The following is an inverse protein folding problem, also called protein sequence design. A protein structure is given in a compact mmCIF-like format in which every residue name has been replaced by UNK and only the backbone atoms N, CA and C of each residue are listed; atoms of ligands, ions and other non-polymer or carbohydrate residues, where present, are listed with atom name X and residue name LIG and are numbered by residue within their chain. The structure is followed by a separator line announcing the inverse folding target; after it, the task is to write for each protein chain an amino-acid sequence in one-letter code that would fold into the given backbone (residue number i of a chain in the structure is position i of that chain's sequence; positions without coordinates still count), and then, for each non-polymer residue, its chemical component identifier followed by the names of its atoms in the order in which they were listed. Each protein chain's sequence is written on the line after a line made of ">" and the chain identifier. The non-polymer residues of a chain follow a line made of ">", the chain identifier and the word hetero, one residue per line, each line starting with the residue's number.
data_IF_970117199798
#
_entry.id   IF_970117199798
#
_cell.length_a   1.000
_cell.length_b   1.000
_cell.length_c   1.000
_cell.angle_alpha   90.00
_cell.angle_beta   90.00
_cell.angle_gamma   90.00
#
_symmetry.space_group_name_H-M   'P 1'
#
loop_
_entity.id
_entity.type
_entity.pdbx_description
1 polymer ?
#
# COMPACT_ATOMS: atom_id res chain seq x y z
N UNK A 1 33.83 3.54 0.92
CA UNK A 1 32.07 4.26 1.56
C UNK A 1 32.32 5.48 2.48
N UNK A 2 33.21 5.06 3.66
CA UNK A 2 33.80 5.64 4.68
C UNK A 2 34.53 6.90 4.03
N UNK A 3 35.42 6.68 3.27
CA UNK A 3 36.39 7.77 3.11
C UNK A 3 35.55 8.98 2.10
N UNK A 4 34.79 8.38 1.07
CA UNK A 4 34.27 9.71 -0.22
C UNK A 4 32.73 10.54 1.37
N UNK A 5 32.46 9.32 2.30
CA UNK A 5 31.78 10.65 3.26
C UNK A 5 32.24 11.66 4.02
N UNK A 6 33.53 10.92 4.60
CA UNK A 6 34.17 12.11 4.91
C UNK A 6 35.38 13.29 4.27
N UNK A 7 35.18 12.77 2.68
CA UNK A 7 35.66 13.72 1.97
C UNK A 7 34.93 14.77 1.75
N UNK A 8 34.14 14.00 1.71
CA UNK A 8 32.43 15.30 1.28
C UNK A 8 32.14 16.38 2.57
N UNK A 9 32.25 15.50 3.87
CA UNK A 9 32.36 16.24 4.90
C UNK A 9 32.72 17.82 5.00
N UNK A 10 34.07 17.40 4.54
CA UNK A 10 35.28 18.84 4.71
C UNK A 10 35.29 19.86 3.61
N UNK A 11 34.41 19.60 3.00
CA UNK A 11 34.23 20.62 1.90
C UNK A 11 32.61 21.36 1.98
N UNK A 12 32.74 22.32 2.40
CA UNK A 12 31.11 23.38 2.14
C UNK A 12 31.12 23.64 0.79
N UNK A 13 29.73 22.65 0.29
CA UNK A 13 29.51 22.48 -0.78
C UNK A 13 27.96 22.43 -0.24
N UNK A 14 27.29 23.12 -1.38
CA UNK A 14 26.01 23.13 -1.62
C UNK A 14 24.99 21.94 -1.86
N UNK A 15 24.52 21.34 -1.53
CA UNK A 15 23.36 19.89 -2.27
C UNK A 15 22.36 20.36 -3.40
N UNK A 16 22.15 20.32 -4.21
CA UNK A 16 21.63 20.77 -5.08
C UNK A 16 20.37 19.03 -5.62
N UNK A 17 19.10 19.48 -5.67
CA UNK A 17 18.11 18.17 -5.80
C UNK A 17 17.72 18.87 -7.08
N UNK A 18 17.05 18.20 -8.41
CA UNK A 18 16.19 19.04 -9.31
C UNK A 18 15.32 17.52 -10.01
N UNK A 19 13.61 18.37 -9.86
CA UNK A 19 13.17 17.53 -10.37
C UNK A 19 12.95 18.07 -12.36
N UNK A 20 12.43 17.53 -12.56
CA UNK A 20 12.42 17.33 -14.28
C UNK A 20 11.28 17.81 -14.48
N UNK A 21 10.53 18.77 -15.28
CA UNK A 21 9.41 18.87 -15.84
C UNK A 21 8.16 17.51 -16.50
N UNK A 22 9.06 16.71 -16.76
CA UNK A 22 8.72 15.25 -17.12
C UNK A 22 8.52 14.57 -16.00
N UNK A 23 8.71 14.80 -14.68
CA UNK A 23 8.53 14.09 -13.26
C UNK A 23 7.29 14.27 -13.03
N UNK A 24 6.22 13.10 -12.89
CA UNK A 24 4.87 12.95 -12.41
C UNK A 24 4.75 13.97 -11.65
N UNK A 25 5.25 14.56 -10.06
CA UNK A 25 5.38 14.98 -9.19
C UNK A 25 5.92 16.50 -9.86
N UNK A 26 6.47 16.73 -10.79
CA UNK A 26 6.49 18.27 -11.10
C UNK A 26 5.54 19.33 -11.02
N UNK A 27 4.40 18.83 -11.39
CA UNK A 27 3.07 20.25 -11.43
C UNK A 27 2.48 20.28 -9.77
N UNK A 28 2.31 19.15 -9.29
CA UNK A 28 2.62 19.02 -7.68
C UNK A 28 3.28 20.07 -6.79
N UNK A 29 4.58 19.66 -7.37
CA UNK A 29 5.83 19.91 -6.62
C UNK A 29 6.17 22.00 -6.99
N UNK A 30 5.59 22.08 -8.04
CA UNK A 30 5.61 23.35 -8.62
C UNK A 30 4.49 24.70 -8.26
N UNK A 31 3.03 23.74 -7.62
CA UNK A 31 2.46 24.01 -7.25
C UNK A 31 2.69 24.72 -5.40
N UNK A 32 3.14 23.67 -4.93
CA UNK A 32 3.26 23.63 -3.78
C UNK A 32 4.59 24.43 -3.37
N UNK A 33 5.55 24.68 -4.26
CA UNK A 33 6.72 25.54 -4.30
C UNK A 33 6.07 27.12 -4.40
N UNK A 34 5.25 27.66 -5.08
CA UNK A 34 4.28 28.69 -5.32
C UNK A 34 3.88 29.09 -4.07
N UNK A 35 3.09 28.10 -3.07
CA UNK A 35 2.41 28.42 -1.85
C UNK A 35 3.85 28.88 -0.94
N UNK A 36 5.16 28.28 -0.93
CA UNK A 36 6.07 28.61 0.14
C UNK A 36 6.49 29.89 -0.11
N UNK A 37 6.35 30.61 -1.47
CA UNK A 37 6.96 31.80 -1.48
C UNK A 37 6.32 33.03 -1.32
N UNK A 38 7.13 33.72 -0.69
CA UNK A 38 6.08 34.82 -0.02
C UNK A 38 6.59 36.08 -1.32
N UNK A 39 5.79 36.95 -1.61
CA UNK A 39 5.73 38.16 -2.42
C UNK A 39 6.81 38.11 -3.56
N UNK A 40 6.15 36.86 -4.41
CA UNK A 40 6.26 36.59 -5.89
C UNK A 40 5.25 38.20 -6.09
N UNK A 41 6.57 38.46 -7.14
CA UNK A 41 6.00 39.62 -8.47
C UNK A 41 4.98 38.55 -9.61
N UNK A 42 4.29 38.69 -9.00
CA UNK A 42 3.13 38.25 -9.90
C UNK A 42 2.86 38.31 -11.28
N UNK A 43 3.82 39.68 -11.36
CA UNK A 43 3.06 40.04 -12.85
C UNK A 43 3.80 39.46 -14.11
N UNK A 44 4.54 38.66 -14.01
CA UNK A 44 5.31 37.94 -14.61
C UNK A 44 4.74 36.27 -14.96
N UNK A 45 3.82 36.32 -14.45
CA UNK A 45 3.19 34.54 -14.55
C UNK A 45 2.21 34.37 -15.89
N UNK A 46 2.60 33.22 -16.42
CA UNK A 46 1.62 32.79 -17.62
C UNK A 46 0.57 32.08 -17.55
N UNK A 47 -0.38 32.19 -17.66
CA UNK A 47 -1.50 31.15 -17.53
C UNK A 47 -1.45 29.80 -18.66
N UNK A 48 -1.58 28.81 -18.14
CA UNK A 48 -1.69 27.86 -19.19
C UNK A 48 -3.17 26.70 -18.45
N UNK A 49 -4.11 26.79 -20.01
CA UNK A 49 -5.07 26.00 -19.39
C UNK A 49 -4.77 24.43 -19.91
N UNK A 50 -5.05 23.64 -18.86
CA UNK A 50 -5.29 22.16 -19.40
C UNK A 50 -6.92 22.13 -19.24
N UNK A 51 -6.40 20.86 -20.23
CA UNK A 51 -7.94 20.24 -19.73
C UNK A 51 -7.54 18.87 -19.08
N UNK A 52 -8.74 18.77 -18.02
CA UNK A 52 -9.06 17.17 -17.88
C UNK A 52 -10.15 16.85 -17.80
N UNK A 53 -10.68 15.02 -17.64
CA UNK A 53 -11.63 15.44 -18.03
C UNK A 53 -12.65 14.54 -16.89
N UNK A 54 -13.17 14.38 -16.81
CA UNK A 54 -14.67 14.08 -15.71
C UNK A 54 -14.88 12.53 -15.98
N UNK A 55 -15.69 11.74 -14.83
CA UNK A 55 -16.11 10.12 -14.89
C UNK A 55 -16.70 10.28 -16.05
N UNK A 56 -17.52 11.14 -16.29
CA UNK A 56 -18.51 11.35 -17.66
C UNK A 56 -17.64 11.78 -18.76
N UNK A 57 -16.24 11.75 -19.31
CA UNK A 57 -15.68 12.22 -20.21
C UNK A 57 -16.01 13.45 -20.96
N UNK A 58 -16.51 14.62 -20.02
CA UNK A 58 -16.49 15.59 -20.05
C UNK A 58 -15.09 16.47 -19.79
N UNK A 59 -14.89 17.63 -21.04
CA UNK A 59 -13.75 18.43 -20.86
C UNK A 59 -13.99 19.36 -19.11
N UNK A 60 -12.94 19.11 -18.30
CA UNK A 60 -12.85 20.64 -17.43
C UNK A 60 -11.74 21.27 -17.42
N UNK A 61 -11.81 22.11 -18.17
CA UNK A 61 -10.63 23.23 -17.86
C UNK A 61 -10.14 23.66 -16.73
N UNK A 62 -9.04 23.62 -16.12
CA UNK A 62 -8.27 24.17 -15.35
C UNK A 62 -7.01 25.24 -15.79
N UNK A 63 -7.30 26.39 -14.73
CA UNK A 63 -5.86 27.56 -15.07
C UNK A 63 -4.40 26.51 -14.02
N UNK A 64 -3.64 26.96 -14.73
CA UNK A 64 -2.39 26.61 -14.20
C UNK A 64 -1.65 27.91 -14.57
N UNK A 65 -1.36 28.17 -13.35
CA UNK A 65 -0.29 29.58 -13.29
C UNK A 65 1.17 29.16 -13.29
N UNK A 66 1.58 29.44 -14.62
CA UNK A 66 3.44 29.32 -14.13
C UNK A 66 4.31 30.35 -14.54
N UNK A 67 5.45 30.30 -14.16
CA UNK A 67 6.29 31.62 -13.95
C UNK A 67 6.98 31.82 -15.53
N UNK A 68 6.53 33.29 -15.90
CA UNK A 68 7.87 32.99 -17.33
C UNK A 68 9.12 33.46 -17.19
N UNK A 69 10.09 32.27 -17.48
CA UNK A 69 11.42 32.68 -17.33
C UNK A 69 12.04 31.79 -16.16
N UNK A 70 12.80 32.12 -15.56
CA UNK A 70 14.06 31.84 -14.56
C UNK A 70 13.59 32.12 -13.22
N UNK A 71 12.94 31.79 -12.03
CA UNK A 71 12.66 32.82 -10.78
C UNK A 71 13.49 31.84 -9.93
N UNK A 72 14.04 32.34 -9.25
CA UNK A 72 15.05 31.85 -8.13
C UNK A 72 14.44 32.92 -6.57
N UNK A 73 14.24 31.87 -5.86
CA UNK A 73 14.54 32.38 -3.97
C UNK A 73 14.67 31.64 -3.15
N UNK A 74 15.15 32.33 -2.17
CA UNK A 74 14.87 31.39 -0.46
C UNK A 74 13.55 31.08 0.24
N UNK A 75 13.38 30.02 0.32
CA UNK A 75 12.22 29.51 1.30
C UNK A 75 13.15 29.02 2.75
N UNK A 76 11.55 28.37 2.96
CA UNK A 76 11.95 27.53 3.99
C UNK A 76 11.54 26.23 4.32
N UNK A 77 12.71 25.20 4.00
CA UNK A 77 11.52 23.65 4.02
C UNK A 77 11.80 23.03 5.52
N UNK A 78 10.94 23.04 6.44
CA UNK A 78 11.40 21.76 7.63
C UNK A 78 12.45 22.94 8.61
N UNK A 79 12.25 23.86 8.57
CA UNK A 79 12.95 25.24 9.69
C UNK A 79 14.30 24.99 8.91
N UNK A 80 14.32 24.96 8.00
CA UNK A 80 15.82 24.94 6.97
C UNK A 80 15.91 25.78 5.85
N UNK A 81 16.63 26.86 5.41
CA UNK A 81 16.63 27.55 4.34
C UNK A 81 17.15 26.79 3.43
N UNK A 82 16.91 27.11 1.99
CA UNK A 82 16.37 26.50 0.93
C UNK A 82 16.35 27.51 -0.36
N UNK A 83 17.15 27.10 -1.34
CA UNK A 83 17.04 28.27 -2.48
C UNK A 83 16.70 27.12 -3.52
N UNK A 84 15.25 28.03 -4.13
CA UNK A 84 14.76 27.28 -4.99
C UNK A 84 14.99 27.94 -6.41
N UNK A 85 14.84 27.31 -7.73
CA UNK A 85 15.30 27.58 -8.78
C UNK A 85 14.16 27.08 -9.47
N UNK A 86 13.28 27.83 -10.71
CA UNK A 86 12.25 27.30 -11.09
C UNK A 86 13.00 27.92 -12.68
N UNK A 87 13.42 27.00 -13.68
CA UNK A 87 13.85 27.07 -14.36
C UNK A 87 12.69 26.76 -15.69
N UNK A 88 12.69 27.51 -17.01
CA UNK A 88 11.91 27.85 -17.87
C UNK A 88 12.83 27.69 -19.20
N UNK A 89 13.39 26.39 -20.30
CA UNK A 89 14.37 26.99 -20.97
C UNK A 89 13.42 26.07 -22.16
N UNK A 90 13.46 27.84 -23.32
CA UNK A 90 12.47 27.83 -24.39
C UNK A 90 13.57 26.72 -25.41
N UNK A 91 13.49 25.74 -25.96
CA UNK A 91 14.37 25.23 -27.33
C UNK A 91 14.06 25.93 -28.47
N UNK A 92 15.44 25.78 -28.83
CA UNK A 92 15.32 26.46 -30.03
C UNK A 92 14.40 25.95 -31.21
N UNK A 93 13.06 26.40 -31.91
CA UNK A 93 12.66 26.25 -33.17
C UNK A 93 13.10 25.10 -33.78
N UNK A 94 14.37 24.49 -33.96
CA UNK A 94 15.12 23.46 -34.99
C UNK A 94 14.44 22.04 -34.81
N UNK A 95 13.85 21.63 -33.77
CA UNK A 95 13.56 20.26 -33.38
C UNK A 95 12.12 20.42 -34.30
N UNK A 96 11.85 20.06 -35.74
CA UNK A 96 10.63 19.76 -36.00
C UNK A 96 10.82 18.32 -36.16
N UNK A 97 10.10 17.50 -35.16
CA UNK A 97 9.37 16.26 -35.05
C UNK A 97 8.16 16.31 -36.08
N UNK A 98 8.59 15.75 -37.16
CA UNK A 98 7.04 15.52 -38.31
C UNK A 98 5.42 15.26 -37.49
N UNK A 99 4.34 16.36 -37.89
CA UNK A 99 3.39 16.06 -37.78
C UNK A 99 2.72 15.14 -37.15
N UNK A 100 2.06 16.02 -35.88
CA UNK A 100 0.74 15.73 -35.28
C UNK A 100 0.18 16.01 -34.39
N UNK A 101 1.13 16.68 -33.28
CA UNK A 101 0.99 17.05 -31.86
C UNK A 101 2.07 18.14 -31.73
N UNK A 102 0.97 19.46 -31.47
CA UNK A 102 1.87 20.53 -30.76
C UNK A 102 2.07 20.29 -29.46
N UNK A 103 3.51 19.23 -29.63
CA UNK A 103 4.23 19.03 -28.38
C UNK A 103 5.36 20.56 -28.32
N UNK A 104 5.42 21.95 -27.79
CA UNK A 104 6.35 22.48 -27.21
C UNK A 104 7.39 21.81 -26.41
N UNK A 105 8.27 20.88 -26.45
CA UNK A 105 8.92 20.57 -25.46
C UNK A 105 9.85 21.89 -24.73
N UNK A 106 9.36 22.27 -23.44
CA UNK A 106 10.07 23.34 -22.21
C UNK A 106 10.55 21.98 -21.67
N UNK A 107 11.62 22.37 -21.76
CA UNK A 107 12.17 21.55 -20.11
C UNK A 107 12.25 22.70 -19.02
N UNK A 108 11.21 22.06 -18.67
CA UNK A 108 10.97 22.78 -17.35
C UNK A 108 11.84 22.04 -16.41
N UNK A 109 12.49 22.67 -15.20
CA UNK A 109 12.60 21.96 -13.88
C UNK A 109 12.76 22.74 -12.89
N UNK A 110 12.75 22.03 -11.67
CA UNK A 110 12.63 23.06 -10.56
C UNK A 110 13.90 22.11 -9.33
N UNK A 111 14.83 23.46 -9.41
CA UNK A 111 16.11 22.86 -8.67
C UNK A 111 16.00 23.38 -7.10
N UNK A 112 16.18 22.81 -6.01
CA UNK A 112 16.38 22.69 -4.93
C UNK A 112 17.82 22.49 -3.94
N UNK A 113 18.30 23.55 -3.66
CA UNK A 113 19.73 23.85 -3.45
C UNK A 113 19.89 24.14 -2.09
N UNK A 114 20.53 23.31 -1.10
CA UNK A 114 20.56 23.19 0.30
C UNK A 114 22.35 23.50 1.04
N UNK A 115 22.25 24.31 1.51
CA UNK A 115 23.94 24.33 2.41
C UNK A 115 24.11 23.11 3.12
N UNK A 116 23.44 22.45 3.88
CA UNK A 116 23.34 21.69 5.01
C UNK A 116 22.84 20.25 4.19
N UNK A 117 23.16 19.30 5.34
CA UNK A 117 22.30 17.87 5.01
C UNK A 117 21.18 17.94 5.43
N UNK A 118 20.63 18.51 6.55
CA UNK A 118 19.92 18.70 7.05
C UNK A 118 18.60 19.09 6.19
N UNK A 119 18.46 20.33 5.87
CA UNK A 119 18.13 21.12 4.82
C UNK A 119 17.82 20.03 3.52
N UNK A 120 18.74 19.41 3.03
CA UNK A 120 19.09 18.41 2.30
C UNK A 120 17.51 17.39 2.32
N UNK A 121 17.83 17.02 3.49
CA UNK A 121 16.89 15.95 4.52
C UNK A 121 15.47 16.35 4.00
N UNK A 122 14.94 17.67 4.78
CA UNK A 122 13.72 18.37 4.39
C UNK A 122 13.08 18.68 3.28
N UNK A 123 13.85 18.51 2.44
CA UNK A 123 13.83 19.02 0.91
C UNK A 123 13.19 17.32 0.44
N UNK A 124 13.76 16.35 0.69
CA UNK A 124 13.49 15.03 0.58
C UNK A 124 12.26 14.33 0.57
N UNK A 125 12.27 14.86 2.18
CA UNK A 125 10.86 14.64 3.14
C UNK A 125 9.51 15.11 2.68
N UNK A 126 9.55 16.56 2.54
CA UNK A 126 8.81 17.35 1.60
C UNK A 126 8.30 16.77 0.23
N UNK A 127 9.14 16.29 -0.75
CA UNK A 127 9.02 15.85 -2.02
C UNK A 127 8.21 14.31 -1.73
N UNK A 128 8.86 13.49 -1.17
CA UNK A 128 8.36 12.25 -0.46
C UNK A 128 6.89 12.61 0.11
N UNK A 129 6.15 13.46 0.76
CA UNK A 129 5.19 13.69 1.52
C UNK A 129 4.40 13.95 0.42
N UNK A 130 4.23 14.63 -0.87
CA UNK A 130 3.99 15.52 -2.17
C UNK A 130 3.52 14.62 -2.94
N UNK A 131 4.60 13.14 -3.51
CA UNK A 131 4.21 12.23 -3.95
C UNK A 131 3.43 11.25 -3.27
N UNK A 132 3.41 11.11 -1.88
CA UNK A 132 2.25 10.58 -1.02
C UNK A 132 0.73 10.72 -1.20
N UNK A 133 0.85 12.06 -1.18
CA UNK A 133 -0.40 12.37 -1.27
C UNK A 133 -1.12 12.64 -2.66
N UNK A 134 -0.63 12.91 -3.61
CA UNK A 134 -0.41 12.74 -5.31
C UNK A 134 -0.83 10.54 -5.44
N UNK A 135 -0.55 10.13 -4.66
CA UNK A 135 -0.19 8.57 -5.15
C UNK A 135 -1.18 7.81 -4.15
N UNK A 136 -1.78 8.81 -2.90
CA UNK A 136 -2.72 8.64 -1.80
C UNK A 136 -4.05 8.27 -3.17
N UNK A 137 -4.64 7.14 -3.09
CA UNK A 137 -5.76 6.86 -3.97
C UNK A 137 -6.85 6.89 -2.90
N UNK A 138 -7.46 7.90 -3.42
CA UNK A 138 -9.22 7.85 -3.01
C UNK A 138 -9.84 6.67 -2.93
N UNK A 139 -9.53 6.07 -3.81
CA UNK A 139 -10.01 4.55 -4.66
C UNK A 139 -9.44 4.02 -3.48
N UNK A 140 -10.23 2.79 -3.03
CA UNK A 140 -10.29 1.66 -1.81
C UNK A 140 -8.96 0.77 -2.57
N UNK A 141 -8.06 0.32 -2.06
CA UNK A 141 -6.88 -0.68 -2.94
C UNK A 141 -7.88 -2.38 -3.60
N UNK A 142 -7.02 -2.09 -5.11
CA UNK A 142 -7.39 -3.25 -6.21
C UNK A 142 -7.66 -4.57 -5.44
N UNK A 143 -8.70 -5.32 -5.70
CA UNK A 143 -8.87 -6.68 -5.92
C UNK A 143 -8.64 -6.99 -6.89
N UNK A 144 -7.24 -8.18 -7.01
CA UNK A 144 -6.71 -8.98 -7.69
C UNK A 144 -7.30 -10.16 -7.24
N UNK A 145 -7.82 -11.28 -8.53
CA UNK A 145 -7.79 -12.50 -8.83
C UNK A 145 -6.86 -13.05 -10.35
N UNK A 146 -7.14 -14.42 -10.02
CA UNK A 146 -5.92 -14.95 -11.00
C UNK A 146 -7.20 -14.83 -12.24
N UNK A 147 -6.64 -14.75 -13.41
CA UNK A 147 -7.22 -14.88 -14.96
C UNK A 147 -7.32 -16.38 -14.88
N UNK A 148 -9.11 -16.47 -15.60
CA UNK A 148 -9.14 -17.73 -16.04
C UNK A 148 -8.39 -18.52 -17.39
N UNK A 149 -7.89 -17.42 -17.82
CA UNK A 149 -7.25 -17.34 -19.66
C UNK A 149 -5.86 -17.63 -19.68
N UNK A 150 -4.99 -17.85 -18.81
CA UNK A 150 -3.62 -17.46 -18.11
C UNK A 150 -2.86 -17.31 -16.45
N UNK A 151 -1.78 -17.29 -16.45
CA UNK A 151 -0.85 -16.84 -15.32
C UNK A 151 -0.86 -15.79 -14.50
N UNK A 152 -2.04 -14.84 -15.36
CA UNK A 152 -2.27 -13.11 -14.97
C UNK A 152 -2.73 -13.05 -13.90
N UNK A 153 -3.12 -11.72 -13.53
CA UNK A 153 -3.99 -11.21 -12.76
C UNK A 153 -4.65 -9.91 -13.09
N UNK A 154 -6.36 -10.41 -12.82
CA UNK A 154 -7.03 -9.36 -13.24
C UNK A 154 -7.55 -8.40 -11.98
N UNK A 155 -7.47 -7.14 -11.87
CA UNK A 155 -8.39 -6.43 -10.94
C UNK A 155 -10.28 -6.40 -11.37
N UNK A 156 -10.74 -7.22 -10.32
CA UNK A 156 -12.37 -8.08 -9.61
C UNK A 156 -13.03 -6.60 -9.74
N UNK A 157 -12.04 -5.55 -8.92
CA UNK A 157 -13.04 -4.68 -8.46
C UNK A 157 -11.82 -3.69 -7.41
N UNK A 158 -12.66 -3.39 -6.74
CA UNK A 158 -12.05 -2.27 -5.56
C UNK A 158 -12.02 -3.97 -4.25
N UNK A 159 -10.84 -3.71 -3.03
CA UNK A 159 -11.30 -4.38 -1.98
C UNK A 159 -12.36 -3.74 -1.08
N UNK A 160 -13.46 -4.19 -0.76
CA UNK A 160 -14.65 -3.78 -0.01
C UNK A 160 -14.06 -3.25 1.55
N UNK A 161 -14.46 -2.19 1.33
CA UNK A 161 -13.41 -1.09 2.55
C UNK A 161 -14.23 -2.05 3.88
N UNK A 162 -13.13 -2.33 4.92
CA UNK A 162 -13.35 -2.45 6.04
C UNK A 162 -12.65 -1.80 7.10
N UNK A 163 -13.17 -0.98 7.81
CA UNK A 163 -12.73 -0.05 9.09
C UNK A 163 -11.73 -1.49 9.97
N UNK A 164 -10.66 -1.23 10.13
CA UNK A 164 -9.79 -2.08 11.23
C UNK A 164 -10.77 -1.84 12.72
N UNK A 165 -10.91 -0.99 13.18
CA UNK A 165 -11.61 -0.31 14.14
C UNK A 165 -13.06 -0.85 13.74
N UNK A 166 -13.17 -1.72 13.04
CA UNK A 166 -14.84 -2.55 13.16
C UNK A 166 -14.63 -3.85 13.52
N UNK A 167 -13.67 -4.76 13.58
CA UNK A 167 -13.06 -5.60 14.51
C UNK A 167 -12.51 -5.74 15.68
N UNK A 168 -13.34 -6.03 16.50
CA UNK A 168 -13.48 -6.64 17.89
C UNK A 168 -12.13 -7.90 18.11
N UNK A 169 -11.62 -7.39 18.10
CA UNK A 169 -10.38 -8.55 19.08
C UNK A 169 -10.51 -8.05 20.57
N UNK A 170 -9.15 -9.47 21.12
CA UNK A 170 -9.15 -9.24 22.73
C UNK A 170 -7.88 -7.92 22.89
N UNK A 171 -8.30 -7.35 24.24
CA UNK A 171 -7.40 -6.06 24.27
C UNK A 171 -6.14 -6.55 23.96
N UNK A 172 -5.35 -5.41 23.03
CA UNK A 172 -4.57 -5.42 22.33
C UNK A 172 -3.65 -5.49 21.42
N UNK A 173 -4.40 -7.08 20.93
CA UNK A 173 -4.29 -7.50 19.69
C UNK A 173 -4.37 -6.95 18.07
N UNK A 174 -5.24 -5.94 18.42
CA UNK A 174 -5.62 -5.41 16.84
C UNK A 174 -4.37 -4.41 16.97
N UNK A 175 -4.17 -3.40 18.22
CA UNK A 175 -3.41 -2.82 18.00
C UNK A 175 -1.39 -3.30 18.32
N UNK A 176 -1.11 -4.35 18.47
CA UNK A 176 -0.16 -4.99 17.97
C UNK A 176 -0.21 -5.54 16.30
N UNK A 177 -1.39 -5.57 15.67
CA UNK A 177 -0.90 -6.29 14.27
C UNK A 177 -0.92 -4.89 13.68
N UNK A 178 -1.43 -3.84 13.83
CA UNK A 178 -1.71 -2.28 13.18
C UNK A 178 0.10 -1.82 13.49
N UNK A 179 0.97 -1.97 14.45
CA UNK A 179 1.66 -1.42 14.84
C UNK A 179 3.31 -2.78 14.12
N UNK A 180 2.94 -3.55 13.85
CA UNK A 180 3.61 -4.75 13.38
C UNK A 180 3.54 -4.84 11.94
N UNK A 181 2.62 -3.92 11.16
CA UNK A 181 2.38 -4.24 9.80
C UNK A 181 3.18 -2.48 9.56
N UNK A 182 2.72 -1.70 10.29
CA UNK A 182 3.50 -0.05 10.14
C UNK A 182 4.77 -0.41 10.07
N UNK A 183 5.04 -1.40 10.91
CA UNK A 183 7.06 -1.23 11.45
C UNK A 183 7.56 -2.17 10.27
N UNK A 184 6.72 -3.19 9.90
CA UNK A 184 7.24 -4.08 8.21
C UNK A 184 7.59 -3.04 7.08
N UNK A 185 6.49 -2.26 6.78
CA UNK A 185 6.39 -1.24 5.87
C UNK A 185 7.80 -0.45 5.81
N UNK A 186 7.85 -0.06 6.71
CA UNK A 186 9.07 0.92 7.24
C UNK A 186 9.75 0.45 7.32
N UNK A 187 10.68 -0.76 7.08
CA UNK A 187 12.08 -1.53 7.40
C UNK A 187 12.71 -1.88 6.21
N UNK A 188 12.26 -1.48 5.39
CA UNK A 188 12.50 -2.02 3.99
C UNK A 188 14.15 -2.10 3.99
N UNK A 189 14.89 -0.49 4.21
CA UNK A 189 16.17 -0.18 4.62
C UNK A 189 16.65 -1.30 5.72
N UNK A 190 16.27 -1.78 6.75
CA UNK A 190 16.97 -2.55 7.49
C UNK A 190 16.89 -4.04 7.00
N UNK A 191 15.83 -4.20 6.51
CA UNK A 191 16.26 -5.97 5.57
C UNK A 191 17.32 -5.55 4.55
N UNK A 192 17.15 -4.42 4.04
CA UNK A 192 18.60 -4.61 2.81
C UNK A 192 20.19 -4.74 3.48
N UNK A 193 20.01 -3.51 4.70
CA UNK A 193 21.21 -4.42 5.30
C UNK A 193 21.51 -5.28 5.94
N UNK A 194 20.61 -6.32 5.97
CA UNK A 194 20.54 -7.65 7.03
C UNK A 194 20.91 -8.08 5.63
N UNK A 195 20.80 -8.06 4.13
CA UNK A 195 20.91 -9.24 3.07
C UNK A 195 19.82 -9.92 3.26
N UNK A 196 18.54 -9.73 3.69
CA UNK A 196 17.37 -10.72 4.25
C UNK A 196 16.40 -10.23 3.30
N UNK A 197 15.83 -11.01 2.71
CA UNK A 197 14.20 -10.98 1.87
C UNK A 197 13.29 -10.19 2.65
N UNK A 198 12.66 -9.03 2.09
CA UNK A 198 12.17 -7.99 2.39
C UNK A 198 10.17 -8.83 2.21
N UNK A 199 9.89 -9.40 3.11
CA UNK A 199 8.66 -9.97 2.93
C UNK A 199 8.44 -10.59 4.55
N UNK A 200 6.80 -10.12 4.80
CA UNK A 200 6.29 -10.75 5.94
C UNK A 200 4.86 -11.93 6.50
N UNK A 201 4.76 -12.83 6.71
CA UNK A 201 3.74 -13.82 6.59
C UNK A 201 2.75 -13.57 8.25
N UNK A 202 1.58 -13.60 7.78
CA UNK A 202 0.70 -13.55 8.77
C UNK A 202 -0.40 -14.80 8.88
N UNK A 203 -0.42 -15.45 9.64
CA UNK A 203 -1.54 -16.30 10.08
C UNK A 203 -2.09 -16.27 11.08
N UNK A 204 -4.00 -16.23 10.64
CA UNK A 204 -4.97 -15.96 11.47
C UNK A 204 -5.75 -17.31 11.70
N UNK A 205 -5.65 -17.87 12.99
CA UNK A 205 -6.46 -19.01 12.78
C UNK A 205 -7.40 -19.28 13.65
N UNK A 206 -8.44 -19.96 13.61
CA UNK A 206 -9.92 -20.37 15.04
C UNK A 206 -11.20 -20.77 14.65
N UNK A 207 -11.79 -20.38 15.49
CA UNK A 207 -13.16 -21.44 14.54
C UNK A 207 -13.69 -20.33 13.52
N UNK A 208 -14.53 -20.92 12.80
CA UNK A 208 -15.22 -20.57 11.53
C UNK A 208 -16.08 -19.44 12.61
N UNK A 209 -16.77 -17.96 11.49
CA UNK A 209 -16.86 -17.02 12.27
C UNK A 209 -16.57 -16.12 12.73
N UNK A 210 -15.13 -16.37 13.35
CA UNK A 210 -14.75 -15.50 14.25
C UNK A 210 -14.00 -14.29 13.41
N UNK A 211 -13.70 -13.88 12.03
CA UNK A 211 -13.41 -12.84 11.64
C UNK A 211 -12.07 -13.15 11.22
N UNK A 212 -11.52 -14.09 10.74
CA UNK A 212 -10.51 -13.89 10.17
C UNK A 212 -9.85 -13.73 8.98
N UNK A 213 -10.38 -13.50 7.42
CA UNK A 213 -11.03 -12.80 6.30
C UNK A 213 -10.73 -11.11 6.96
N UNK A 214 -11.56 -11.03 7.61
CA UNK A 214 -12.33 -9.34 8.32
C UNK A 214 -11.11 -8.83 9.02
N UNK A 215 -10.06 -9.23 9.90
CA UNK A 215 -8.96 -8.58 9.89
C UNK A 215 -7.75 -8.61 8.85
N UNK A 216 -7.47 -9.68 7.92
CA UNK A 216 -6.93 -9.44 6.74
C UNK A 216 -7.51 -8.61 5.64
N UNK A 217 -8.13 -8.26 5.59
CA UNK A 217 -8.84 -7.29 4.80
C UNK A 217 -8.91 -5.72 5.31
N UNK A 218 -9.36 -5.77 6.38
CA UNK A 218 -9.19 -4.71 7.57
C UNK A 218 -7.50 -3.75 7.48
N UNK A 219 -6.69 -4.54 7.45
CA UNK A 219 -5.33 -4.31 7.81
C UNK A 219 -5.17 -4.07 6.25
N UNK A 220 -5.11 -4.80 5.24
CA UNK A 220 -5.41 -4.32 3.56
C UNK A 220 -5.59 -3.06 3.14
N UNK A 221 -7.15 -2.59 4.00
CA UNK A 221 -7.89 -1.10 4.07
C UNK A 221 -7.08 -0.06 4.00
N UNK A 222 -6.80 -0.18 5.79
CA UNK A 222 -6.13 0.60 6.27
C UNK A 222 -4.55 1.17 5.69
N UNK A 223 -3.76 0.31 5.06
CA UNK A 223 -2.31 0.00 4.53
C UNK A 223 -2.27 0.63 3.65
N UNK A 224 -3.77 0.39 2.67
CA UNK A 224 -3.80 0.81 1.18
C UNK A 224 -2.83 0.10 0.31
N UNK A 225 -3.26 -1.63 0.66
CA UNK A 225 -2.04 -2.26 -0.09
C UNK A 225 -3.56 -3.07 -0.70
N UNK A 226 -2.74 -3.23 -2.27
CA UNK A 226 -3.52 -4.09 -3.36
C UNK A 226 -3.45 -5.17 -3.09
N UNK A 227 -4.40 -5.83 -2.71
CA UNK A 227 -4.87 -7.50 -2.28
C UNK A 227 -5.19 -8.53 -3.45
N UNK A 228 -3.89 -9.23 -3.38
CA UNK A 228 -4.13 -10.67 -4.46
C UNK A 228 -4.58 -11.71 -3.81
N UNK A 229 -5.91 -12.25 -4.12
CA UNK A 229 -6.60 -13.14 -3.45
C UNK A 229 -6.56 -14.43 -4.37
N UNK A 230 -5.51 -15.50 -4.12
CA UNK A 230 -5.56 -16.79 -4.59
C UNK A 230 -6.46 -17.97 -3.64
N UNK A 231 -7.42 -18.18 -4.70
CA UNK A 231 -7.77 -19.40 -4.25
C UNK A 231 -7.13 -21.03 -4.22
N UNK A 232 -6.73 -21.45 -3.26
CA UNK A 232 -5.57 -22.52 -3.74
C UNK A 232 -6.22 -23.92 -4.24
N UNK A 233 -7.36 -23.86 -4.25
CA UNK A 233 -8.32 -25.34 -5.18
C UNK A 233 -8.68 -24.81 -6.32
N UNK A 234 -8.16 -23.59 -6.70
CA UNK A 234 -8.73 -23.91 -8.58
C UNK A 234 -7.02 -23.29 -9.62
N UNK A 235 -6.23 -23.64 -8.71
CA UNK A 235 -4.54 -24.09 -9.10
C UNK A 235 -4.30 -25.37 -9.37
N UNK A 236 -4.28 -25.60 -11.06
CA UNK A 236 -4.21 -27.16 -11.34
C UNK A 236 -2.56 -27.43 -11.34
N UNK A 237 -1.67 -26.37 -11.34
CA UNK A 237 -0.15 -26.84 -11.68
C UNK A 237 0.78 -25.68 -11.00
N UNK A 238 1.71 -26.37 -10.33
CA UNK A 238 2.89 -25.52 -9.80
C UNK A 238 3.39 -24.35 -10.65
N UNK A 239 3.35 -24.54 -11.89
CA UNK A 239 4.05 -23.57 -12.76
C UNK A 239 3.13 -22.40 -12.63
N UNK A 240 1.77 -22.44 -12.44
CA UNK A 240 0.94 -21.46 -12.31
C UNK A 240 0.63 -20.74 -11.27
N UNK A 241 1.26 -20.89 -10.09
CA UNK A 241 1.11 -20.69 -8.74
C UNK A 241 2.67 -19.91 -8.57
N UNK A 242 3.52 -20.79 -8.84
CA UNK A 242 4.69 -19.75 -8.79
C UNK A 242 5.11 -18.54 -9.88
N UNK A 243 3.98 -18.60 -10.89
CA UNK A 243 4.08 -17.38 -11.83
C UNK A 243 3.08 -16.52 -11.77
N UNK A 244 1.88 -17.12 -10.69
CA UNK A 244 0.92 -16.30 -10.51
C UNK A 244 1.33 -15.08 -9.24
N UNK A 245 2.24 -15.64 -8.23
CA UNK A 245 3.19 -15.14 -7.19
C UNK A 245 4.46 -14.31 -7.47
N UNK A 246 5.37 -14.81 -8.85
CA UNK A 246 5.89 -13.95 -9.36
C UNK A 246 5.63 -12.43 -9.77
N UNK A 247 4.69 -13.07 -10.26
CA UNK A 247 3.63 -11.20 -10.72
C UNK A 247 2.83 -10.77 -10.03
N UNK A 248 2.93 -10.79 -8.04
CA UNK A 248 2.24 -9.72 -7.53
C UNK A 248 3.30 -8.40 -7.61
N UNK A 249 2.61 -7.60 -7.39
CA UNK A 249 3.16 -6.30 -7.00
C UNK A 249 3.78 -6.17 -5.76
N UNK A 250 5.17 -5.21 -5.26
CA UNK A 250 5.65 -5.02 -4.66
C UNK A 250 4.78 -4.00 -3.43
N UNK A 251 5.20 -4.64 -2.05
CA UNK A 251 3.89 -3.92 -1.43
C UNK A 251 2.36 -4.15 -1.27
N UNK A 252 2.04 -5.63 -1.44
CA UNK A 252 0.99 -5.84 -1.69
C UNK A 252 0.55 -7.16 -1.12
N UNK A 253 -0.77 -7.35 -0.06
CA UNK A 253 -1.03 -8.12 0.31
C UNK A 253 -1.18 -9.80 -0.65
N UNK A 254 -0.76 -10.56 -0.18
CA UNK A 254 -1.44 -11.77 -0.96
C UNK A 254 -2.10 -12.70 0.21
N UNK A 255 -3.64 -12.77 0.17
CA UNK A 255 -4.78 -13.25 0.71
C UNK A 255 -4.64 -14.54 -0.11
N UNK A 256 -4.48 -15.87 1.28
CA UNK A 256 -4.62 -17.57 1.20
C UNK A 256 -5.92 -17.78 2.14
N UNK A 257 -6.69 -18.09 2.01
CA UNK A 257 -7.86 -18.37 2.36
C UNK A 257 -8.61 -19.91 2.69
N UNK A 258 -8.60 -20.47 4.06
CA UNK A 258 -8.72 -22.04 3.96
C UNK A 258 -7.46 -22.79 3.85
N UNK A 259 -6.43 -22.60 4.13
CA UNK A 259 -4.97 -23.23 3.75
C UNK A 259 -5.03 -24.63 4.11
N UNK A 260 -6.03 -25.04 5.57
CA UNK A 260 -6.48 -26.18 5.53
C UNK A 260 -6.69 -27.18 4.68
N UNK A 261 -7.60 -26.96 3.80
CA UNK A 261 -8.00 -27.63 3.40
C UNK A 261 -7.61 -27.63 1.93
N UNK A 262 -6.77 -27.02 1.61
CA UNK A 262 -5.61 -27.20 0.63
C UNK A 262 -4.90 -28.12 0.50
N UNK A 263 -4.47 -28.57 2.20
CA UNK A 263 -3.48 -29.72 2.92
C UNK A 263 -4.00 -31.12 2.31
N UNK A 264 -5.27 -30.94 2.95
CA UNK A 264 -6.26 -32.09 2.69
C UNK A 264 -6.79 -32.67 1.48
N UNK A 265 -6.75 -31.59 0.27
CA UNK A 265 -6.84 -31.94 -0.84
C UNK A 265 -5.56 -32.43 -1.93
N UNK A 266 -4.55 -32.11 -1.36
CA UNK A 266 -3.17 -32.50 -1.78
C UNK A 266 -2.81 -33.97 -1.17
N UNK A 267 -3.40 -34.30 0.06
CA UNK A 267 -3.01 -35.46 0.43
C UNK A 267 -3.86 -36.81 -0.13
N UNK A 268 -4.59 -36.85 -0.47
CA UNK A 268 -6.44 -36.75 -1.19
C UNK A 268 -5.80 -37.68 -2.54
N UNK A 269 -5.52 -36.54 -2.89
CA UNK A 269 -5.41 -37.19 -4.93
C UNK A 269 -4.09 -38.02 -4.61
N UNK A 270 -3.94 -38.98 -5.65
CA UNK A 270 -3.12 -39.73 -6.37
C UNK A 270 -2.62 -38.94 -8.05
N UNK A 271 -3.40 -38.28 -8.14
CA UNK A 271 -3.45 -37.15 -9.27
C UNK A 271 -2.43 -36.21 -9.45
N UNK A 272 -1.40 -35.52 -10.06
CA UNK A 272 -0.76 -34.66 -10.47
C UNK A 272 -1.59 -33.14 -10.62
N UNK A 273 -2.74 -32.97 -10.26
CA UNK A 273 -3.89 -32.09 -11.02
C UNK A 273 -3.77 -30.67 -9.96
N UNK A 274 -3.29 -30.60 -9.12
CA UNK A 274 -3.26 -29.65 -7.88
C UNK A 274 -1.95 -29.30 -7.54
N UNK A 275 -1.63 -27.71 -7.61
CA UNK A 275 0.03 -27.31 -7.13
C UNK A 275 0.36 -27.80 -5.69
N UNK A 276 1.67 -28.18 -5.59
CA UNK A 276 1.53 -28.77 -3.96
C UNK A 276 2.01 -27.54 -3.36
N UNK A 277 1.95 -28.01 -1.98
CA UNK A 277 2.54 -27.39 -0.70
C UNK A 277 3.99 -26.88 -0.75
N UNK A 278 4.82 -27.64 -1.23
CA UNK A 278 6.23 -27.71 -1.67
C UNK A 278 6.22 -26.66 -2.48
N UNK A 279 5.67 -26.62 -3.67
CA UNK A 279 5.75 -25.05 -4.65
C UNK A 279 4.98 -23.92 -3.92
N UNK A 280 3.83 -23.95 -3.05
CA UNK A 280 3.24 -22.85 -2.18
C UNK A 280 4.64 -22.45 -1.06
N UNK A 281 5.04 -23.33 -0.46
CA UNK A 281 6.40 -22.62 0.35
C UNK A 281 7.37 -21.90 -0.42
N UNK A 282 7.50 -22.61 -1.49
CA UNK A 282 8.79 -21.99 -2.48
C UNK A 282 8.44 -20.70 -2.95
N UNK A 283 7.27 -20.80 -3.09
CA UNK A 283 6.85 -19.31 -3.60
C UNK A 283 6.60 -18.13 -2.61
N UNK A 284 6.68 -18.43 -1.33
CA UNK A 284 6.48 -17.82 0.00
C UNK A 284 7.72 -17.44 0.03
N UNK A 285 9.03 -17.84 0.14
CA UNK A 285 9.94 -18.07 0.47
C UNK A 285 11.46 -18.10 -0.33
N UNK A 286 10.82 -18.52 -1.59
CA UNK A 286 11.90 -18.80 -2.32
C UNK A 286 12.53 -16.82 -3.19
N UNK A 287 13.56 -17.56 -4.48
CA UNK A 287 14.03 -16.25 -4.81
C UNK A 287 12.97 -15.39 -5.91
N UNK A 288 12.03 -15.88 -6.30
CA UNK A 288 10.80 -15.88 -6.50
C UNK A 288 9.49 -14.51 -5.51
N UNK A 289 9.77 -14.23 -4.83
CA UNK A 289 9.13 -13.96 -3.64
C UNK A 289 9.35 -12.30 -4.03
N UNK A 290 8.20 -11.41 -4.21
CA UNK A 290 8.37 -10.28 -4.43
C UNK A 290 8.65 -9.10 -3.50
N UNK A 291 9.50 -8.23 -3.28
CA UNK A 291 9.71 -7.56 -2.64
C UNK A 291 8.71 -6.97 -1.92
N UNK A 292 8.69 -6.85 -0.95
CA UNK A 292 7.59 -6.28 0.00
C UNK A 292 6.42 -7.21 0.13
N UNK A 293 6.68 -8.37 -0.27
CA UNK A 293 4.99 -9.21 -0.10
C UNK A 293 5.11 -8.68 1.57
N UNK A 294 3.57 -9.44 1.79
CA UNK A 294 2.67 -9.76 3.12
C UNK A 294 1.97 -10.53 2.51
N UNK A 295 2.02 -11.73 3.48
CA UNK A 295 1.33 -12.90 3.07
C UNK A 295 0.37 -12.76 4.06
N UNK A 296 -0.91 -13.05 3.82
CA UNK A 296 -2.13 -13.06 4.81
C UNK A 296 -2.77 -14.48 4.58
N UNK A 297 -2.93 -15.40 5.68
CA UNK A 297 -2.94 -16.80 5.65
C UNK A 297 -4.49 -16.95 6.91
N UNK A 298 -5.73 -17.40 6.49
CA UNK A 298 -6.57 -18.15 7.09
C UNK A 298 -6.88 -19.70 7.19
N UNK A 299 -6.91 -20.22 8.90
CA UNK A 299 -7.29 -21.49 8.49
C UNK A 299 -8.31 -21.64 9.70
N UNK A 300 -9.11 -22.74 9.62
CA UNK A 300 -9.80 -23.15 11.16
C UNK A 300 -8.92 -24.42 11.81
N UNK A 301 -8.18 -24.76 10.99
CA UNK A 301 -7.40 -25.90 11.91
C UNK A 301 -5.87 -25.48 11.71
N UNK A 302 -4.99 -25.06 12.48
CA UNK A 302 -3.65 -24.82 12.67
C UNK A 302 -3.07 -25.89 12.63
N UNK A 303 -3.64 -26.93 13.40
CA UNK A 303 -2.54 -28.07 13.86
C UNK A 303 -2.51 -29.04 12.70
N UNK A 304 -3.69 -29.16 11.77
CA UNK A 304 -3.92 -29.46 10.36
C UNK A 304 -2.55 -28.84 9.20
N UNK A 305 -1.98 -27.79 9.50
CA UNK A 305 -1.11 -27.30 8.54
C UNK A 305 0.55 -27.99 8.75
N UNK A 306 0.53 -28.50 7.84
CA UNK A 306 2.15 -28.84 7.08
C UNK A 306 3.23 -27.79 8.54
N UNK A 307 4.02 -28.65 9.33
CA UNK A 307 4.68 -27.79 10.27
C UNK A 307 6.05 -26.80 9.47
N UNK A 308 6.09 -27.04 8.18
CA UNK A 308 6.67 -26.25 7.04
C UNK A 308 6.38 -25.14 7.23
N UNK A 309 5.00 -25.07 6.67
CA UNK A 309 4.46 -23.42 6.80
C UNK A 309 4.65 -22.54 7.39
N UNK A 310 4.58 -23.03 8.92
CA UNK A 310 4.74 -22.47 10.04
C UNK A 310 5.95 -21.95 10.67
N UNK A 311 6.75 -22.24 9.84
CA UNK A 311 8.35 -21.78 10.32
C UNK A 311 8.69 -20.04 9.94
N UNK A 312 9.15 -19.28 10.75
CA UNK A 312 9.65 -18.35 10.70
C UNK A 312 10.33 -18.18 9.01
N UNK A 313 9.94 -16.61 8.62
CA UNK A 313 10.63 -16.56 7.31
C UNK A 313 8.95 -16.89 6.36
N UNK A 314 7.96 -17.57 7.00
CA UNK A 314 6.81 -17.89 6.13
C UNK A 314 5.42 -17.11 6.54
N UNK A 315 5.23 -17.84 8.46
CA UNK A 315 4.65 -17.12 9.16
C UNK A 315 5.60 -16.52 10.23
N UNK A 316 5.31 -14.83 9.92
CA UNK A 316 6.27 -14.46 11.17
C UNK A 316 5.25 -14.04 12.65
N UNK A 317 3.90 -14.00 12.40
CA UNK A 317 3.00 -13.22 13.00
C UNK A 317 1.79 -14.70 13.20
N UNK A 318 1.63 -15.29 14.18
CA UNK A 318 0.63 -16.31 14.43
C UNK A 318 -0.53 -16.04 15.21
N UNK A 319 -1.70 -15.20 15.14
CA UNK A 319 -2.92 -14.67 15.82
C UNK A 319 -4.18 -15.77 15.64
N UNK A 320 -4.22 -15.91 16.72
CA UNK A 320 -5.56 -16.31 16.98
C UNK A 320 -6.94 -15.72 17.67
N UNK A 321 -7.84 -16.14 16.60
CA UNK A 321 -9.24 -15.43 16.72
C UNK A 321 -10.03 -16.39 17.25
N UNK A 322 -10.22 -16.32 18.58
CA UNK A 322 -11.33 -16.90 19.38
C UNK A 322 -12.67 -16.76 19.59
N UNK A 323 -13.58 -17.23 19.77
CA UNK A 323 -15.44 -16.90 20.44
C UNK A 323 -15.00 -15.48 21.08
N UNK A 324 -16.25 -15.02 21.12
CA UNK A 324 -16.26 -13.65 22.08
C UNK A 324 -16.06 -14.19 23.11
N UNK A 325 -15.50 -13.09 24.24
CA UNK A 325 -15.07 -13.01 25.85
C UNK A 325 -16.61 -11.88 25.73
N UNK A 326 -17.11 -11.81 27.16
CA UNK A 326 -17.95 -10.81 27.90
C UNK A 326 -17.96 -9.36 27.72
N UNK A 327 -16.69 -8.84 27.61
CA UNK A 327 -16.16 -7.79 26.84
C UNK A 327 -16.29 -7.57 25.23
N UNK A 328 -15.98 -8.20 24.68
CA UNK A 328 -15.80 -8.63 23.37
C UNK A 328 -17.48 -8.32 22.68
N UNK A 329 -18.24 -9.15 23.07
CA UNK A 329 -20.04 -9.41 22.94
C UNK A 329 -20.20 -7.91 22.97
N UNK A 330 -20.03 -7.47 24.04
CA UNK A 330 -20.57 -5.76 24.73
C UNK A 330 -19.98 -5.43 23.38
N UNK A 331 -18.92 -4.73 23.88
CA UNK A 331 -17.97 -3.80 22.56
C UNK A 331 -18.63 -4.23 20.90
N UNK A 332 -18.78 -5.24 20.52
CA UNK A 332 -19.18 -5.40 19.32
C UNK A 332 -21.17 -5.66 19.17
N UNK A 333 -21.49 -5.19 20.15
CA UNK A 333 -23.00 -4.97 20.61
C UNK A 333 -23.47 -3.56 20.24
N UNK A 334 -22.63 -2.99 21.37
CA UNK A 334 -22.65 -1.04 21.15
C UNK A 334 -21.93 -0.86 19.98
N UNK A 335 -21.26 -1.45 18.98
CA UNK A 335 -20.87 -0.50 17.97
C UNK A 335 -21.93 -1.24 16.51
N UNK A 336 -22.37 -2.32 16.95
CA UNK A 336 -23.80 -2.62 15.50
C UNK A 336 -24.97 -1.32 16.20
N UNK A 337 -25.23 -1.55 17.31
CA UNK A 337 -26.65 -1.05 17.83
C UNK A 337 -26.31 0.38 18.83
N UNK A 338 -26.72 1.44 18.23
CA UNK A 338 -26.62 2.46 19.23
C UNK A 338 -27.46 2.77 20.45
N UNK A 339 -26.40 2.43 21.61
CA UNK A 339 -27.25 2.16 23.07
C UNK A 339 -27.43 0.48 23.31
N UNK A 340 -26.43 -0.19 22.54
CA UNK A 340 -26.19 -1.68 22.81
C UNK A 340 -27.30 -2.86 22.79
N UNK A 341 -26.99 -4.28 23.25
CA UNK A 341 -27.89 -5.38 23.25
C UNK A 341 -28.07 -5.60 24.80
N UNK A 342 -29.02 -5.35 25.21
CA UNK A 342 -29.29 -5.99 27.10
C UNK A 342 -28.47 -7.08 27.21
N UNK A 343 -29.26 -8.15 26.27
CA UNK A 343 -28.22 -9.60 26.90
C UNK A 343 -26.82 -9.81 25.92
N UNK A 344 -26.05 -8.88 25.05
CA UNK A 344 -24.67 -8.85 25.02
C UNK A 344 -24.17 -10.16 25.31
N UNK A 345 -23.72 -9.87 26.66
CA UNK A 345 -22.72 -11.13 27.56
C UNK A 345 -23.42 -12.27 27.24
N UNK A 346 -24.89 -12.58 26.90
CA UNK A 346 -25.03 -14.13 26.57
C UNK A 346 -24.46 -14.93 25.05
N UNK A 347 -24.01 -13.80 24.20
CA UNK A 347 -22.69 -14.73 23.38
C UNK A 347 -21.10 -14.64 23.67
N UNK A 348 -21.08 -14.47 24.88
CA UNK A 348 -19.95 -14.81 25.10
C UNK A 348 -19.35 -16.49 25.04
N UNK A 349 -18.51 -16.85 24.54
CA UNK A 349 -18.63 -18.33 23.90
C UNK A 349 -18.75 -18.60 22.77
N UNK A 350 -19.32 -17.54 21.79
CA UNK A 350 -20.16 -17.71 20.66
C UNK A 350 -18.91 -17.07 19.43
N UNK A 351 -19.07 -17.17 18.28
CA UNK A 351 -18.54 -16.52 17.16
C UNK A 351 -18.89 -15.32 16.97
N UNK A 352 -18.24 -14.09 16.40
CA UNK A 352 -18.96 -13.14 16.10
C UNK A 352 -19.95 -12.50 15.21
N UNK A 353 -19.90 -13.90 14.55
CA UNK A 353 -20.68 -14.28 13.40
C UNK A 353 -22.41 -14.25 13.86
N UNK A 354 -22.72 -14.85 15.29
CA UNK A 354 -23.80 -15.33 15.45
C UNK A 354 -24.36 -14.24 16.18
N UNK A 355 -23.47 -13.04 16.89
CA UNK A 355 -24.21 -12.13 17.24
C UNK A 355 -24.54 -10.88 16.52
N UNK A 356 -23.90 -11.24 15.37
CA UNK A 356 -24.41 -9.77 14.12
C UNK A 356 -25.72 -10.60 13.56
N UNK A 357 -25.14 -11.78 13.38
CA UNK A 357 -26.65 -12.29 12.92
C UNK A 357 -28.14 -12.04 13.49
N UNK A 358 -27.71 -12.09 14.76
CA UNK A 358 -28.97 -12.10 15.85
C UNK A 358 -29.29 -10.81 16.23
N UNK A 359 -28.32 -9.58 16.21
CA UNK A 359 -28.54 -8.13 15.84
C UNK A 359 -29.44 -7.53 14.43
N UNK A 360 -28.91 -8.47 13.41
CA UNK A 360 -29.50 -7.94 12.11
C UNK A 360 -30.72 -8.70 11.73
N UNK A 361 -31.45 -10.04 12.61
CA UNK A 361 -32.58 -10.37 12.03
C UNK A 361 -33.32 -9.82 13.43
N UNK A 362 -32.96 -9.21 14.43
CA UNK A 362 -34.14 -8.22 15.33
C UNK A 362 -34.25 -6.97 14.99
N UNK A 363 -32.92 -6.21 13.83
CA UNK A 363 -33.27 -4.81 13.30
C UNK A 363 -34.12 -4.78 12.39
N UNK A 364 -34.83 -5.45 11.73
CA UNK A 364 -35.73 -5.15 10.52
C UNK A 364 -37.11 -5.47 10.96
N UNK A 365 -36.91 -5.47 12.01
CA UNK A 365 -38.80 -5.33 12.72
C UNK A 365 -39.45 -3.90 13.23
N UNK A 366 -38.85 -2.50 12.96
CA UNK A 366 -38.95 -1.60 13.32
C UNK A 366 -39.43 -0.40 12.16
#
# INVERSE_FOLDING_TARGET
>A
VKAARDWYRGRGGSFSLTIQGEDPIYADTHAWVLEQMEDIDRRSMQANTEITYDEDDNEIPSIQLAFDGSVQQQITIGGHPVVVKVNREQLPDRISLSSSSNWRLSMEKISFTAETLEGRAAVVAALEALAAEKYKSDEPPALMMPSRWGSGWLKRGDLPTRDLDSVVLKAGQLEGLRADLANFLNSEARYNRMSQPWHRGYLFYGPPGTGKTSVARALATEFDLPTYYLPLGDIAKDSDLMQLVGNIKPRSVLLLEDVDGFHAATDRSDEKDHASVATMLNALDGVWTPHGLITMMTTNNREALDPALVRAGRIDVDEELSVLDEEQAVRLAERLLPGGLTDAVTFAGRAPSELIEHIRNNTQGG
#
